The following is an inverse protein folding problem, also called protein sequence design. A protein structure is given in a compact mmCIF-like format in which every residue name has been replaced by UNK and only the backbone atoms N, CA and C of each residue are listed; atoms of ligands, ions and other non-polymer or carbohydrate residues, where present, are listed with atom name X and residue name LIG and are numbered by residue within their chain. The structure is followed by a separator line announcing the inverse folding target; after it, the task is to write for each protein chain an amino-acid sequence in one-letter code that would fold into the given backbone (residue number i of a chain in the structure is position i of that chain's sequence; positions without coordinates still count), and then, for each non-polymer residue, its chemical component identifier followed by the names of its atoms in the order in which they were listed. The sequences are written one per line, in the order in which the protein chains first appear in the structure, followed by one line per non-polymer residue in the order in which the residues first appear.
data_IF_114655679036
#
_entry.id   IF_114655679036
#
_cell.length_a   1.000
_cell.length_b   1.000
_cell.length_c   1.000
_cell.angle_alpha   90.00
_cell.angle_beta   90.00
_cell.angle_gamma   90.00
#
_symmetry.space_group_name_H-M   'P 1'
#
loop_
_entity.id
_entity.type
_entity.pdbx_description
1 polymer ?
#
# COMPACT_ATOMS: atom_id res chain seq x y z
N UNK A 1 -11.76 13.55 6.27
CA UNK A 1 -13.33 12.72 6.42
C UNK A 1 -12.68 11.19 5.39
N UNK A 2 -11.95 10.75 4.96
CA UNK A 2 -11.35 9.69 4.11
C UNK A 2 -11.19 8.09 4.79
N UNK A 3 -10.98 8.28 6.27
CA UNK A 3 -10.52 7.59 7.05
C UNK A 3 -11.71 5.55 7.17
N UNK A 4 -12.58 6.67 7.13
CA UNK A 4 -13.92 6.32 8.03
C UNK A 4 -14.53 4.65 7.10
N UNK A 5 -13.65 4.84 5.65
CA UNK A 5 -14.40 4.08 4.37
C UNK A 5 -13.19 3.02 4.64
N UNK A 6 -11.89 3.12 4.77
CA UNK A 6 -11.30 1.80 4.58
C UNK A 6 -11.34 0.97 5.57
N UNK A 7 -11.66 1.20 6.50
CA UNK A 7 -11.52 0.31 7.63
C UNK A 7 -13.08 -0.59 7.70
N UNK A 8 -14.08 -0.11 6.81
CA UNK A 8 -15.30 -0.92 6.24
C UNK A 8 -14.81 -2.07 4.88
N UNK A 9 -14.15 -1.39 4.35
CA UNK A 9 -13.64 -2.17 3.46
C UNK A 9 -13.17 -3.43 3.93
N UNK A 10 -11.54 -3.55 4.78
CA UNK A 10 -10.93 -4.44 4.71
C UNK A 10 -12.02 -5.71 6.07
N UNK A 11 -12.68 -5.04 6.94
CA UNK A 11 -13.72 -5.72 7.63
C UNK A 11 -14.80 -6.54 6.84
N UNK A 12 -15.24 -6.10 5.98
CA UNK A 12 -15.74 -6.80 5.30
C UNK A 12 -15.20 -7.80 4.18
N UNK A 13 -13.93 -7.54 3.71
CA UNK A 13 -13.06 -8.36 3.10
C UNK A 13 -12.66 -9.50 3.51
N UNK A 14 -12.38 -9.38 5.41
CA UNK A 14 -11.70 -10.10 6.04
C UNK A 14 -12.69 -11.07 6.47
N UNK A 15 -14.32 -11.20 6.71
CA UNK A 15 -14.93 -11.95 7.07
C UNK A 15 -15.54 -12.61 5.57
N UNK A 16 -15.72 -12.01 4.79
CA UNK A 16 -15.57 -12.83 3.34
C UNK A 16 -14.38 -14.05 2.70
N UNK A 17 -13.06 -13.48 3.26
CA UNK A 17 -12.02 -14.20 2.79
C UNK A 17 -10.89 -14.28 4.22
N UNK A 18 -11.37 -15.56 5.04
CA UNK A 18 -10.59 -15.55 6.49
C UNK A 18 -9.28 -15.40 6.26
N UNK A 19 -8.79 -16.26 5.26
CA UNK A 19 -7.32 -16.17 4.84
C UNK A 19 -6.53 -15.28 3.89
N UNK A 20 -7.07 -13.91 4.00
CA UNK A 20 -6.74 -12.97 2.89
C UNK A 20 -5.87 -12.26 3.58
N UNK A 21 -4.74 -11.69 2.15
CA UNK A 21 -3.35 -11.48 3.04
C UNK A 21 -3.42 -10.15 2.33
N UNK A 22 -2.14 -9.15 2.91
CA UNK A 22 -2.46 -7.50 2.38
C UNK A 22 -1.26 -7.68 2.06
N UNK A 23 -1.13 -6.80 0.73
CA UNK A 23 0.17 -6.32 -0.27
C UNK A 23 -0.10 -4.72 -0.03
N UNK A 24 0.70 -3.87 0.78
CA UNK A 24 0.84 -2.38 0.67
C UNK A 24 2.19 -1.89 0.27
N UNK A 25 2.01 -1.04 -0.66
CA UNK A 25 2.99 -0.02 -1.18
C UNK A 25 2.49 1.14 -0.74
N UNK A 26 4.11 1.84 -0.40
CA UNK A 26 3.89 3.15 0.69
C UNK A 26 4.95 3.61 0.95
N UNK A 27 5.16 4.63 0.76
CA UNK A 27 6.26 5.61 1.61
C UNK A 27 6.29 5.15 3.07
N UNK A 28 5.07 5.47 3.84
CA UNK A 28 4.76 5.46 5.52
C UNK A 28 5.08 4.00 5.57
N UNK A 29 4.93 3.91 6.99
CA UNK A 29 4.99 2.39 7.67
C UNK A 29 3.23 1.93 8.13
N UNK A 30 2.34 3.44 8.53
CA UNK A 30 1.45 3.23 8.82
C UNK A 30 0.82 2.04 10.02
N UNK A 31 2.17 1.98 11.08
CA UNK A 31 1.64 1.12 12.18
C UNK A 31 1.22 1.54 13.31
N UNK A 32 1.81 3.05 13.26
CA UNK A 32 1.16 3.46 15.00
C UNK A 32 -0.03 2.89 15.74
N UNK A 33 -0.33 2.96 16.73
CA UNK A 33 -1.13 2.43 17.47
C UNK A 33 -2.23 3.66 17.54
N UNK A 34 -1.72 5.10 17.72
CA UNK A 34 -2.62 6.08 17.74
C UNK A 34 -1.74 7.17 17.15
N UNK A 35 -2.37 8.00 16.07
CA UNK A 35 -1.98 9.26 15.95
C UNK A 35 -3.03 10.34 16.18
N UNK A 36 -2.03 11.52 17.02
CA UNK A 36 -2.47 12.22 18.50
C UNK A 36 -3.75 11.79 19.30
N UNK A 37 -3.89 10.60 19.29
CA UNK A 37 -4.97 10.56 20.45
C UNK A 37 -6.28 10.04 19.80
N UNK A 38 -5.89 9.42 18.07
CA UNK A 38 -6.92 8.84 17.38
C UNK A 38 -6.22 7.67 17.05
N UNK A 39 -7.11 6.51 17.11
CA UNK A 39 -6.45 4.83 16.21
C UNK A 39 -6.92 4.42 15.46
N UNK A 40 -7.78 5.60 14.49
CA UNK A 40 -8.61 5.22 13.45
C UNK A 40 -8.02 6.71 12.27
N UNK A 41 -6.79 6.36 12.99
CA UNK A 41 -6.16 7.76 11.58
C UNK A 41 -5.48 7.22 10.23
N UNK A 42 -5.17 7.71 9.13
CA UNK A 42 -4.24 7.11 8.33
C UNK A 42 -3.01 6.56 8.66
N UNK A 43 -2.00 7.24 9.60
CA UNK A 43 -0.66 6.44 9.96
C UNK A 43 -1.20 5.53 10.68
N UNK A 44 -2.39 4.75 10.88
CA UNK A 44 -2.78 3.67 11.85
C UNK A 44 -3.13 2.35 10.99
N UNK A 45 -3.65 2.63 10.00
CA UNK A 45 -4.29 1.79 9.24
C UNK A 45 -4.21 0.37 9.18
N UNK A 46 -2.27 0.12 8.88
CA UNK A 46 -2.08 -1.16 8.56
C UNK A 46 -1.99 -1.84 10.19
N UNK A 47 -1.65 -0.77 11.37
CA UNK A 47 -2.24 -1.41 12.37
C UNK A 47 -3.52 -2.35 12.37
N UNK A 48 -4.19 -1.41 12.49
CA UNK A 48 -5.83 -1.91 12.07
C UNK A 48 -6.08 -3.21 11.08
N UNK A 49 -5.38 -2.87 10.37
CA UNK A 49 -5.40 -4.38 9.40
C UNK A 49 -5.06 -5.34 9.70
N UNK A 50 -3.78 -5.27 10.79
CA UNK A 50 -3.15 -6.30 11.31
C UNK A 50 -4.14 -7.13 12.67
N UNK A 51 -5.05 -6.51 13.35
CA UNK A 51 -5.95 -6.60 14.36
C UNK A 51 -6.71 -7.82 13.38
N UNK A 52 -7.06 -7.19 12.28
CA UNK A 52 -7.98 -8.20 11.47
C UNK A 52 -7.02 -9.55 10.80
N UNK A 53 -6.16 -9.40 10.62
CA UNK A 53 -5.13 -10.74 9.69
C UNK A 53 -4.51 -11.23 10.66
N UNK A 54 -3.80 -10.78 11.80
CA UNK A 54 -3.21 -11.68 12.32
C UNK A 54 -1.68 -11.21 11.35
N UNK A 55 -0.54 -12.18 12.10
CA UNK A 55 0.77 -12.23 12.05
C UNK A 55 1.21 -12.99 10.74
N UNK A 56 2.09 -12.03 10.29
CA UNK A 56 2.59 -12.85 8.68
C UNK A 56 1.63 -13.05 7.30
N UNK A 57 0.32 -12.00 7.54
CA UNK A 57 -0.47 -11.36 6.59
C UNK A 57 0.22 -10.64 6.34
N UNK A 58 0.75 -8.95 6.40
CA UNK A 58 0.55 -7.78 6.07
C UNK A 58 2.22 -7.56 5.23
N UNK A 59 2.10 -7.62 3.82
CA UNK A 59 3.82 -7.41 3.17
C UNK A 59 3.80 -6.24 2.89
N UNK A 60 4.88 -4.98 3.50
CA UNK A 60 5.08 -3.66 2.99
C UNK A 60 5.82 -3.12 2.14
N UNK A 61 5.80 -2.94 1.03
CA UNK A 61 7.19 -2.17 0.55
C UNK A 61 7.07 -0.76 0.14
N UNK A 62 8.38 -0.20 -0.43
CA UNK A 62 8.91 0.91 -0.67
C UNK A 62 8.81 1.84 0.78
N UNK A 63 8.87 1.13 1.66
CA UNK A 63 8.44 1.70 3.41
C UNK A 63 10.06 2.50 3.61
N UNK A 64 10.16 3.61 3.79
CA UNK A 64 10.93 4.68 4.54
C UNK A 64 10.94 5.40 5.12
N UNK A 65 9.88 5.62 5.10
CA UNK A 65 8.66 6.93 6.51
C UNK A 65 8.17 5.99 7.42
N UNK A 66 8.49 6.51 8.94
CA UNK A 66 7.86 5.80 9.70
C UNK A 66 8.66 6.47 11.74
N UNK A 67 7.89 5.84 12.35
CA UNK A 67 8.75 6.37 13.72
C UNK A 67 9.49 4.85 14.31
N UNK A 68 9.83 5.40 15.66
CA UNK A 68 10.92 4.29 16.03
C UNK A 68 9.97 3.13 16.38
N UNK A 69 8.88 2.99 16.69
CA UNK A 69 7.73 2.56 17.49
C UNK A 69 7.12 1.66 16.56
N UNK A 70 6.91 2.12 15.04
CA UNK A 70 6.24 1.54 14.50
C UNK A 70 7.22 0.49 13.92
N UNK A 71 8.76 0.65 13.87
CA UNK A 71 9.73 0.03 13.02
C UNK A 71 9.78 -1.63 13.76
N UNK A 72 9.79 -1.10 15.80
CA UNK A 72 10.35 -2.09 16.61
C UNK A 72 8.94 -3.33 15.89
N UNK A 73 7.96 -2.39 15.98
CA UNK A 73 6.41 -3.62 16.78
C UNK A 73 6.76 -3.88 15.02
N UNK A 74 6.55 -3.63 14.20
CA UNK A 74 6.76 -3.96 12.40
C UNK A 74 7.54 -5.18 12.63
N UNK A 75 8.93 -5.00 13.06
CA UNK A 75 9.89 -6.23 12.95
C UNK A 75 9.27 -7.86 12.90
N UNK A 76 8.16 -7.69 13.98
CA UNK A 76 7.30 -9.24 14.75
C UNK A 76 6.29 -9.45 14.06
N UNK A 77 5.86 -8.59 13.23
CA UNK A 77 3.98 -8.61 12.91
C UNK A 77 3.82 -8.67 11.38
N UNK A 78 4.64 -7.45 11.17
CA UNK A 78 4.89 -7.84 9.51
C UNK A 78 5.74 -8.07 8.73
N UNK A 79 5.66 -7.75 7.68
CA UNK A 79 7.03 -8.17 6.25
C UNK A 79 7.17 -6.75 5.75
N UNK A 80 8.06 -6.30 6.06
CA UNK A 80 8.86 -4.78 5.27
C UNK A 80 9.58 -4.84 4.71
N UNK A 81 10.07 -4.78 3.08
CA UNK A 81 10.91 -4.41 2.73
C UNK A 81 10.82 -2.70 1.84
N UNK A 82 11.72 -2.42 2.53
CA UNK A 82 12.58 -0.78 2.55
C UNK A 82 13.15 -0.29 1.60
N UNK A 83 12.31 0.71 0.95
CA UNK A 83 13.20 1.26 -0.34
C UNK A 83 12.86 1.24 -1.40
N UNK A 84 12.28 -0.51 -1.95
CA UNK A 84 11.90 -0.52 -3.43
C UNK A 84 10.82 -2.14 -3.22
N UNK A 85 11.12 -2.67 -3.95
CA UNK A 85 10.31 -4.10 -4.39
C UNK A 85 10.77 -5.36 -4.73
N UNK A 86 12.36 -5.48 -4.19
CA UNK A 86 13.62 -6.27 -4.04
C UNK A 86 12.93 -7.62 -3.43
N UNK A 87 12.08 -7.91 -2.74
CA UNK A 87 12.04 -9.16 -2.09
C UNK A 87 10.03 -9.48 -2.76
N UNK A 88 9.42 -8.47 -3.99
CA UNK A 88 8.06 -8.68 -4.01
C UNK A 88 7.85 -10.32 -5.09
N UNK A 89 9.04 -10.65 -5.87
CA UNK A 89 8.52 -11.66 -6.62
C UNK A 89 8.54 -12.76 -5.19
N UNK A 90 9.37 -12.89 -4.28
CA UNK A 90 8.93 -14.02 -3.53
C UNK A 90 8.19 -13.89 -2.68
N UNK A 91 7.49 -12.97 -2.08
CA UNK A 91 6.26 -12.53 -1.77
C UNK A 91 4.56 -13.28 -2.64
N UNK A 92 4.83 -13.36 -3.93
CA UNK A 92 3.75 -13.70 -5.35
C UNK A 92 4.21 -14.79 -5.18
N UNK A 93 5.33 -15.47 -5.20
CA UNK A 93 5.54 -17.08 -5.55
C UNK A 93 4.39 -17.64 -4.10
N UNK A 94 5.22 -16.96 -2.72
CA UNK A 94 4.28 -17.60 -1.67
C UNK A 94 2.91 -17.40 -1.25
N UNK A 95 2.38 -16.43 -2.15
CA UNK A 95 0.67 -16.19 -2.76
C UNK A 95 0.17 -16.58 -3.44
N UNK A 96 0.49 -17.06 -4.49
CA UNK A 96 0.02 -17.84 -5.20
C UNK A 96 -1.80 -17.92 -5.47
N UNK A 97 -1.61 -18.86 -4.45
CA UNK A 97 -3.27 -19.40 -4.12
C UNK A 97 -4.20 -18.52 -2.82
N UNK A 98 -3.97 -17.60 -2.24
CA UNK A 98 -4.13 -16.74 -1.14
C UNK A 98 -5.11 -15.60 -1.78
N UNK A 99 -6.01 -15.78 -0.80
CA UNK A 99 -6.70 -14.07 -1.66
C UNK A 99 -6.08 -13.22 -0.99
N UNK A 100 -5.86 -12.17 -1.69
CA UNK A 100 -4.60 -10.32 -1.64
C UNK A 100 -5.79 -9.77 -1.32
N UNK A 101 -5.23 -8.81 -0.47
CA UNK A 101 -5.96 -7.14 -0.65
C UNK A 101 -4.84 -6.31 -0.83
N UNK A 102 -4.84 -5.95 -2.26
CA UNK A 102 -3.55 -5.02 -2.68
C UNK A 102 -3.70 -3.23 -2.37
N UNK A 103 -3.12 -2.48 -1.49
CA UNK A 103 -3.34 -1.10 -0.98
C UNK A 103 -2.39 -0.70 -1.38
N UNK A 104 -2.10 0.23 -2.36
CA UNK A 104 -1.36 1.13 -2.80
C UNK A 104 -1.68 2.66 -2.78
N UNK A 105 -0.63 2.84 -1.61
CA UNK A 105 -0.64 4.40 -1.78
C UNK A 105 0.64 4.97 -2.55
N UNK A 106 0.29 6.29 -3.59
CA UNK A 106 0.97 6.42 -4.75
C UNK A 106 2.13 7.14 -4.43
N UNK A 107 2.40 7.86 -2.73
CA UNK A 107 3.51 8.36 -2.19
C UNK A 107 4.59 7.52 -2.07
N UNK A 108 4.25 6.22 -2.54
CA UNK A 108 5.52 5.22 -2.65
C UNK A 108 6.83 5.43 -3.76
N UNK A 109 5.93 6.64 -5.00
CA UNK A 109 6.80 7.08 -5.63
C UNK A 109 7.78 8.40 -5.30
N UNK A 110 9.03 8.42 -5.72
CA UNK A 110 9.69 9.61 -5.31
C UNK A 110 8.98 10.84 -5.56
N UNK A 111 9.23 11.53 -4.76
CA UNK A 111 8.66 13.77 -5.23
C UNK A 111 9.15 13.87 -6.36
N UNK A 112 10.28 13.74 -7.30
CA UNK A 112 10.26 14.38 -8.44
C UNK A 112 9.65 13.51 -9.44
N UNK A 113 9.02 12.65 -9.20
CA UNK A 113 7.77 11.89 -10.06
C UNK A 113 6.36 12.03 -9.92
N UNK A 114 5.91 12.16 -8.03
CA UNK A 114 4.84 12.26 -7.96
C UNK A 114 4.75 13.58 -6.92
N UNK A 115 4.93 14.53 -7.21
CA UNK A 115 4.81 15.63 -6.06
C UNK A 115 3.37 15.99 -5.64
N UNK A 116 2.04 15.35 -6.11
CA UNK A 116 1.18 15.57 -5.89
C UNK A 116 0.10 14.72 -5.01
N UNK A 117 0.80 14.93 -3.55
CA UNK A 117 0.38 14.32 -2.48
C UNK A 117 0.96 15.02 -1.31
N UNK A 118 -0.05 14.52 0.20
CA UNK A 118 -0.16 15.03 1.11
C UNK A 118 1.31 14.63 2.23
N UNK A 119 2.06 14.11 2.27
CA UNK A 119 3.59 13.90 2.82
C UNK A 119 4.45 13.46 1.93
N UNK A 120 4.75 14.31 0.57
CA UNK A 120 5.99 12.96 -0.18
C UNK A 120 7.53 13.19 0.59
N UNK A 121 7.72 11.82 0.65
CA UNK A 121 9.09 11.33 1.42
C UNK A 121 10.46 11.44 -0.06
N UNK A 122 11.41 11.55 -0.25
CA UNK A 122 11.95 11.40 -0.78
C UNK A 122 13.26 10.01 -0.54
N UNK A 123 13.14 9.71 -1.57
CA UNK A 123 14.33 8.07 -2.22
C UNK A 123 12.95 6.82 -2.34
N UNK A 124 12.08 7.51 -2.66
CA UNK A 124 11.22 6.75 -3.13
C UNK A 124 11.46 5.83 -4.97
N UNK A 125 10.59 5.27 -5.44
CA UNK A 125 10.69 3.89 -6.87
C UNK A 125 10.31 5.31 -7.65
N UNK A 126 10.58 4.67 -9.07
CA UNK A 126 10.23 5.48 -10.55
C UNK A 126 8.82 4.94 -10.56
N UNK A 127 8.30 5.43 -11.41
CA UNK A 127 6.98 5.56 -12.02
C UNK A 127 7.13 3.91 -13.20
N UNK A 128 8.27 3.67 -13.61
CA UNK A 128 8.69 2.04 -13.96
C UNK A 128 8.57 1.13 -13.07
N UNK A 129 9.58 1.59 -11.93
CA UNK A 129 9.26 0.31 -10.96
C UNK A 129 8.05 0.11 -10.43
N UNK A 130 7.27 0.82 -9.82
CA UNK A 130 5.86 0.94 -9.76
C UNK A 130 4.91 0.46 -10.77
N UNK A 131 5.05 0.92 -11.59
CA UNK A 131 4.16 0.09 -12.90
C UNK A 131 4.55 -1.33 -12.88
N UNK A 132 5.70 -2.22 -12.92
CA UNK A 132 5.96 -3.03 -12.67
C UNK A 132 5.02 -4.24 -11.73
N UNK A 133 5.46 -3.42 -10.63
CA UNK A 133 5.29 -3.86 -9.87
C UNK A 133 3.94 -4.51 -9.68
N UNK A 134 2.91 -3.31 -9.41
CA UNK A 134 1.57 -3.32 -9.35
C UNK A 134 1.40 -4.22 -10.94
N UNK A 135 1.50 -3.86 -11.62
CA UNK A 135 1.48 -4.84 -13.14
C UNK A 135 1.18 -6.54 -12.55
N UNK A 136 2.79 -6.63 -11.60
CA UNK A 136 3.20 -7.87 -11.41
C UNK A 136 2.36 -8.56 -10.69
N UNK A 137 1.78 -7.68 -8.88
CA UNK A 137 0.45 -7.96 -8.60
C UNK A 137 -0.84 -8.29 -8.77
N UNK A 138 -1.37 -7.27 -9.90
CA UNK A 138 -2.85 -7.59 -10.17
C UNK A 138 -2.86 -9.12 -11.03
N UNK A 139 -1.65 -9.07 -11.95
CA UNK A 139 -1.40 -10.16 -12.93
C UNK A 139 -1.33 -11.49 -12.22
N UNK A 140 -0.96 -11.81 -11.67
CA UNK A 140 0.01 -12.89 -10.56
C UNK A 140 -0.66 -13.28 -9.33
N UNK A 141 -1.64 -12.76 -8.66
CA UNK A 141 -2.14 -12.71 -7.59
C UNK A 141 -3.78 -12.91 -7.95
N UNK A 142 -4.29 -13.72 -6.90
CA UNK A 142 -5.92 -13.75 -6.28
C UNK A 142 -6.40 -12.33 -5.65
N UNK A 143 -6.23 -11.24 -6.44
CA UNK A 143 -6.40 -10.46 -5.79
C UNK A 143 -8.06 -9.93 -5.39
N UNK A 144 -8.79 -9.60 -4.50
CA UNK A 144 -10.04 -9.74 -4.00
C UNK A 144 -10.22 -8.47 -3.70
N UNK A 145 -9.79 -7.55 -3.87
CA UNK A 145 -10.10 -5.91 -3.55
C UNK A 145 -8.40 -5.54 -3.66
N UNK A 146 -8.65 -3.90 -4.48
CA UNK A 146 -7.53 -2.63 -4.27
C UNK A 146 -8.38 -1.64 -4.01
N UNK A 147 -7.66 -0.46 -3.48
CA UNK A 147 -7.44 0.58 -3.20
C UNK A 147 -6.23 1.50 -3.80
N UNK A 148 -6.03 2.77 -4.04
CA UNK A 148 -5.11 3.54 -4.84
C UNK A 148 -5.74 4.43 -4.26
N UNK A 149 -4.78 5.20 -3.18
CA UNK A 149 -4.74 6.59 -2.42
C UNK A 149 -3.62 7.60 -2.69
N UNK A 150 -3.84 8.39 -2.06
CA UNK A 150 -3.04 9.96 -1.90
C UNK A 150 -2.66 10.52 -3.08
N UNK A 151 -3.44 10.64 -4.27
CA UNK A 151 -3.26 11.59 -5.03
C UNK A 151 -3.96 12.86 -4.18
N UNK A 152 -3.59 14.28 -4.71
CA UNK A 152 -3.38 15.30 -4.02
C UNK A 152 -3.57 16.39 -4.45
N UNK A 153 -3.87 16.58 -6.31
CA UNK A 153 -4.34 17.39 -7.42
C UNK A 153 -3.91 18.74 -7.18
N UNK A 154 -4.01 18.71 -5.92
CA UNK A 154 -4.11 20.48 -6.04
C UNK A 154 -2.67 20.79 -5.67
N UNK A 155 -1.66 19.61 -4.86
CA UNK A 155 0.06 19.95 -4.46
C UNK A 155 0.41 20.10 -5.69
N UNK A 156 0.40 19.97 -6.96
CA UNK A 156 0.46 19.21 -8.40
C UNK A 156 0.18 20.46 -9.42
N UNK A 157 0.25 21.85 -9.38
CA UNK A 157 -0.63 22.61 -10.36
C UNK A 157 0.15 21.93 -12.01
N UNK A 158 1.09 21.12 -11.79
CA UNK A 158 1.43 20.95 -13.92
C UNK A 158 0.79 19.70 -13.92
N UNK A 159 -0.32 19.22 -12.90
CA UNK A 159 -1.31 17.86 -13.87
C UNK A 159 -0.44 16.83 -13.26
N UNK A 160 1.12 16.70 -13.52
CA UNK A 160 1.63 15.49 -13.62
C UNK A 160 1.40 14.49 -12.81
N UNK A 161 1.01 14.62 -11.68
CA UNK A 161 0.82 13.48 -10.87
C UNK A 161 -0.53 12.71 -11.26
N UNK A 162 -1.48 13.63 -11.31
CA UNK A 162 -2.82 12.80 -12.20
C UNK A 162 -2.65 11.92 -13.04
N UNK A 163 -1.69 12.45 -13.69
CA UNK A 163 -1.54 12.22 -15.20
C UNK A 163 -0.67 10.10 -14.74
N UNK A 164 -0.02 10.63 -14.19
CA UNK A 164 0.72 9.71 -13.41
C UNK A 164 0.04 8.27 -12.56
N UNK A 165 -1.09 8.72 -11.69
CA UNK A 165 -2.04 8.32 -10.87
C UNK A 165 -2.90 7.74 -12.23
N UNK A 166 -3.57 8.00 -12.81
CA UNK A 166 -4.49 7.72 -13.91
C UNK A 166 -3.97 6.28 -14.68
N UNK A 167 -2.73 6.96 -15.19
CA UNK A 167 -1.50 5.13 -15.85
C UNK A 167 -1.20 3.98 -15.06
N UNK A 168 -1.20 4.63 -13.82
CA UNK A 168 -0.92 3.02 -13.10
C UNK A 168 -2.13 2.33 -12.79
N UNK A 169 -3.48 3.23 -12.72
CA UNK A 169 -4.75 2.82 -12.52
C UNK A 169 -4.83 1.79 -13.35
N UNK A 170 -4.24 2.54 -14.46
CA UNK A 170 -5.04 1.67 -16.24
C UNK A 170 -4.34 0.69 -16.19
N UNK A 171 -3.03 0.57 -16.41
CA UNK A 171 -2.24 -0.69 -16.07
C UNK A 171 -2.75 -1.72 -15.40
N UNK A 172 -2.91 -1.50 -13.79
CA UNK A 172 -3.43 -2.26 -12.89
C UNK A 172 -4.88 -3.19 -13.58
N UNK A 173 -6.07 -2.16 -14.15
CA UNK A 173 -7.23 -2.83 -15.03
C UNK A 173 -6.99 -3.40 -15.71
N UNK A 174 -5.58 -2.96 -16.89
CA UNK A 174 -5.68 -4.19 -17.94
C UNK A 174 -4.85 -5.60 -17.52
N UNK A 175 -4.25 -5.36 -16.30
CA UNK A 175 -3.27 -6.54 -15.42
C UNK A 175 -4.30 -7.63 -15.02
N UNK A 176 -5.54 -7.33 -14.16
CA UNK A 176 -6.41 -7.84 -13.92
C UNK A 176 -7.29 -8.63 -15.68
N UNK A 177 -7.20 -8.69 -16.65
CA UNK A 177 -7.65 -8.96 -17.15
C UNK A 177 -7.24 -10.27 -17.69
N UNK A 178 -6.42 -10.47 -17.51
CA UNK A 178 -5.33 -11.69 -17.98
C UNK A 178 -5.32 -13.00 -17.16
#
# INVERSE_FOLDING_TARGET
RSSTSRGLGDVYKRQKFPDVHVIHFDAHADLREDYLGVSLSHACVLRRCWELVGNGRIFQFGIRSGDREEFQWGRTHVKTNRFDFATLEEVIDQLQDKPVYFTLDLDVLDPSVFPGTGTPEPGGVSFEQLRQAATLVCSKLRVVGCDVNELSPHYDPSGVSTIVACKIVREMLLAFQK
#
